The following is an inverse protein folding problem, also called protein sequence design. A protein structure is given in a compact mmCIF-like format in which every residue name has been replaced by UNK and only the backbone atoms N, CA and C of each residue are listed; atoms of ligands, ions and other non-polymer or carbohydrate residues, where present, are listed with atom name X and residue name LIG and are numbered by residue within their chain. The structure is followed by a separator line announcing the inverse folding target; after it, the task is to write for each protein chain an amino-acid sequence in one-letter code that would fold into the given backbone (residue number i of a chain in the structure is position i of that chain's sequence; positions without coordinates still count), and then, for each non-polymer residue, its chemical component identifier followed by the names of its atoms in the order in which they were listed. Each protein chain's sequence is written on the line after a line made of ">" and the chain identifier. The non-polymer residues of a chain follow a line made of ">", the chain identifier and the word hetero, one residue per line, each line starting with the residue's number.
data_IF_216211218116
#
_entry.id   IF_216211218116
#
_cell.length_a   1.000
_cell.length_b   1.000
_cell.length_c   1.000
_cell.angle_alpha   90.00
_cell.angle_beta   90.00
_cell.angle_gamma   90.00
#
_symmetry.space_group_name_H-M   'P 1'
#
loop_
_entity.id
_entity.type
_entity.pdbx_description
1 polymer ?
#
# COMPACT_ATOMS: atom_id res chain seq x y z
N UNK A 1 28.41 53.84 -4.59
CA UNK A 1 28.28 52.79 -4.09
C UNK A 1 27.19 51.95 -3.51
N UNK A 2 26.01 51.46 -4.15
CA UNK A 2 24.65 50.86 -2.91
C UNK A 2 25.01 49.58 -4.05
N UNK A 3 25.47 48.91 -3.15
CA UNK A 3 25.32 47.01 -3.85
C UNK A 3 24.03 46.60 -2.92
N UNK A 4 23.17 46.86 -3.54
CA UNK A 4 22.25 45.70 -3.23
C UNK A 4 21.89 44.25 -3.34
N UNK A 5 22.43 44.03 -2.24
CA UNK A 5 22.00 42.59 -2.32
C UNK A 5 21.03 41.56 -2.32
N UNK A 6 20.91 41.02 -3.54
CA UNK A 6 19.59 40.64 -3.99
C UNK A 6 19.82 39.37 -3.27
N UNK A 7 19.40 38.81 -2.00
CA UNK A 7 19.58 37.37 -1.68
C UNK A 7 18.53 36.03 -2.21
N UNK A 8 18.76 35.48 -3.32
CA UNK A 8 17.72 34.43 -3.97
C UNK A 8 17.69 34.04 -2.55
N UNK A 9 16.90 33.60 -1.93
CA UNK A 9 16.00 32.57 -1.26
C UNK A 9 15.97 31.09 -2.01
N UNK A 10 16.11 30.39 -2.77
CA UNK A 10 15.93 29.07 -2.77
C UNK A 10 15.00 28.82 -2.27
N UNK A 11 13.98 28.80 -2.26
CA UNK A 11 12.80 27.82 -1.53
C UNK A 11 12.57 26.36 -2.38
N UNK A 12 13.69 25.34 -2.19
CA UNK A 12 13.66 24.07 -2.13
C UNK A 12 11.86 23.73 -1.88
N UNK A 13 10.86 23.85 -2.98
CA UNK A 13 9.97 23.17 -2.59
C UNK A 13 10.08 21.83 -3.09
N UNK A 14 10.32 20.98 -1.99
CA UNK A 14 10.03 19.47 -1.92
C UNK A 14 9.09 19.09 -1.98
N UNK A 15 8.56 18.27 -3.38
CA UNK A 15 7.34 17.79 -3.29
C UNK A 15 7.23 16.96 -2.41
N UNK A 16 6.44 17.74 -1.38
CA UNK A 16 5.94 17.20 0.02
C UNK A 16 4.87 16.14 -0.10
N UNK A 17 5.80 14.97 -0.25
CA UNK A 17 4.22 13.97 -0.48
C UNK A 17 3.28 13.94 0.95
N UNK A 18 2.94 14.65 1.09
CA UNK A 18 1.73 14.58 2.26
C UNK A 18 1.39 13.52 2.28
N UNK A 19 0.60 13.05 3.58
CA UNK A 19 0.16 11.87 4.11
C UNK A 19 -1.07 12.10 4.19
N UNK A 20 -1.78 11.70 2.84
CA UNK A 20 -3.56 12.06 2.82
C UNK A 20 -4.26 10.58 2.92
N UNK A 21 -5.35 10.39 3.88
CA UNK A 21 -6.08 9.49 4.71
C UNK A 21 -6.26 8.91 2.79
N UNK A 22 -5.68 7.92 2.02
CA UNK A 22 -6.34 7.68 0.59
C UNK A 22 -5.56 6.41 0.81
N UNK A 23 -6.67 5.28 0.76
CA UNK A 23 -6.19 4.14 0.17
C UNK A 23 -6.62 3.89 -1.11
N UNK A 24 -5.86 3.53 -1.87
CA UNK A 24 -6.00 3.24 -3.53
C UNK A 24 -4.76 2.24 -4.07
N UNK A 25 -5.04 1.95 -5.48
CA UNK A 25 -4.45 1.15 -5.90
C UNK A 25 -3.18 1.61 -6.52
N UNK A 26 -1.99 0.70 -6.48
CA UNK A 26 -0.82 1.18 -6.38
C UNK A 26 0.11 -0.06 -7.48
N UNK A 27 1.01 -0.09 -8.38
CA UNK A 27 1.34 -0.70 -9.27
C UNK A 27 2.95 -1.41 -7.86
N UNK A 28 2.77 -2.20 -8.39
CA UNK A 28 4.21 -3.35 -7.88
C UNK A 28 4.73 -4.22 -8.60
N UNK A 29 6.18 -4.59 -8.64
CA UNK A 29 6.52 -6.18 -8.96
C UNK A 29 6.44 -7.04 -8.05
N UNK A 30 5.83 -8.17 -8.05
CA UNK A 30 6.28 -9.19 -7.61
C UNK A 30 7.46 -10.24 -8.00
N UNK A 31 8.06 -11.15 -6.91
CA UNK A 31 8.32 -12.76 -7.41
C UNK A 31 7.18 -13.56 -7.48
N UNK A 32 7.04 -14.41 -8.71
CA UNK A 32 6.58 -15.41 -8.77
C UNK A 32 7.69 -16.79 -9.26
N UNK A 33 7.27 -17.60 -8.47
CA UNK A 33 7.88 -19.20 -8.71
C UNK A 33 7.49 -20.22 -9.30
N UNK A 34 7.77 -21.11 -10.57
CA UNK A 34 7.20 -22.08 -11.08
C UNK A 34 8.90 -23.45 -11.79
N UNK A 35 8.74 -24.05 -11.39
CA UNK A 35 9.61 -25.25 -11.45
C UNK A 35 11.13 -24.64 -11.06
N UNK A 36 11.34 -23.94 -9.95
CA UNK A 36 12.67 -23.58 -9.85
C UNK A 36 13.03 -22.32 -10.35
N UNK A 37 12.21 -21.33 -11.12
CA UNK A 37 12.44 -20.11 -11.94
C UNK A 37 11.70 -19.30 -11.06
N UNK A 38 12.48 -17.81 -10.93
CA UNK A 38 11.64 -16.90 -10.96
C UNK A 38 11.40 -15.98 -11.76
N UNK A 39 10.26 -15.66 -11.83
CA UNK A 39 10.42 -14.21 -12.82
C UNK A 39 9.36 -12.88 -11.64
N UNK A 40 9.84 -11.55 -12.61
CA UNK A 40 9.21 -10.69 -11.56
C UNK A 40 7.96 -10.18 -12.77
N UNK A 41 7.15 -9.97 -11.92
CA UNK A 41 5.39 -9.55 -12.60
C UNK A 41 5.17 -8.12 -12.22
N UNK A 42 4.55 -7.33 -12.68
CA UNK A 42 4.05 -5.97 -12.74
C UNK A 42 2.01 -6.33 -12.44
N UNK A 43 2.00 -6.46 -11.04
CA UNK A 43 0.73 -5.65 -10.74
C UNK A 43 0.11 -5.01 -9.69
N UNK A 44 -1.02 -4.81 -9.30
CA UNK A 44 -1.38 -3.66 -8.46
C UNK A 44 -2.19 -4.56 -7.38
N UNK A 45 -1.68 -3.73 -6.26
CA UNK A 45 -2.12 -4.00 -4.75
C UNK A 45 -3.13 -2.83 -4.22
N UNK A 46 -3.39 -2.82 -2.77
CA UNK A 46 -4.49 -1.51 -2.60
C UNK A 46 -3.23 -1.08 -1.24
N UNK A 47 -2.54 -0.19 -1.49
CA UNK A 47 -1.89 0.45 -0.47
C UNK A 47 -2.30 2.00 0.18
N UNK A 48 -2.04 2.46 1.21
CA UNK A 48 -1.85 3.58 1.32
C UNK A 48 -2.53 3.88 3.10
N UNK A 49 -3.39 4.92 3.31
CA UNK A 49 -3.95 5.07 4.49
C UNK A 49 -5.73 5.65 4.74
N UNK A 50 -5.99 4.53 5.67
CA UNK A 50 -7.09 4.59 6.55
C UNK A 50 -7.02 5.49 7.61
N UNK A 51 -8.33 6.33 7.66
CA UNK A 51 -8.69 7.10 9.02
C UNK A 51 -8.61 5.95 10.13
N UNK A 52 -8.56 5.65 11.30
CA UNK A 52 -8.94 5.34 12.22
C UNK A 52 -8.73 6.05 13.64
N UNK A 53 -9.66 5.96 14.61
CA UNK A 53 -9.64 6.77 15.90
C UNK A 53 -9.81 5.90 16.97
N UNK A 54 -9.02 5.89 17.86
CA UNK A 54 -8.99 5.46 19.11
C UNK A 54 -10.11 6.36 20.14
N UNK A 55 -11.30 5.43 20.32
CA UNK A 55 -12.47 5.81 21.23
C UNK A 55 -12.12 6.65 22.44
N UNK A 56 -13.01 7.11 22.71
CA UNK A 56 -12.36 8.07 24.22
C UNK A 56 -13.09 7.21 25.03
N UNK A 57 -14.34 6.75 25.16
CA UNK A 57 -14.67 5.49 26.30
C UNK A 57 -14.96 4.23 25.52
N UNK A 58 -13.98 3.31 26.30
CA UNK A 58 -14.36 1.76 25.66
C UNK A 58 -15.72 0.84 26.61
N UNK A 59 -16.19 1.16 25.71
CA UNK A 59 -17.80 0.48 26.45
C UNK A 59 -17.14 -1.12 26.36
N UNK A 60 -18.11 -2.15 27.11
CA UNK A 60 -18.18 -3.40 26.45
C UNK A 60 -18.42 -4.04 25.26
N UNK A 61 -18.88 -3.40 24.50
CA UNK A 61 -19.74 -3.41 22.93
C UNK A 61 -18.88 -2.54 22.45
N UNK A 62 -18.45 -1.91 22.18
CA UNK A 62 -17.74 -0.40 21.52
C UNK A 62 -16.53 -1.05 20.85
N UNK A 63 -16.27 -2.17 20.75
CA UNK A 63 -15.19 -2.98 19.75
C UNK A 63 -15.66 -2.03 18.18
N UNK A 64 -15.26 -0.94 18.04
CA UNK A 64 -15.16 -0.48 16.72
C UNK A 64 -13.84 -0.81 16.04
N UNK A 65 -14.88 -1.68 14.95
CA UNK A 65 -13.94 -2.31 13.78
C UNK A 65 -13.11 -1.89 12.74
N UNK A 66 -11.55 -2.15 12.95
CA UNK A 66 -10.24 -0.94 12.45
C UNK A 66 -10.55 -1.51 10.86
N UNK A 67 -10.48 -0.50 10.11
CA UNK A 67 -10.53 -0.12 8.89
C UNK A 67 -9.28 -0.20 8.14
N UNK A 68 -8.55 -1.14 7.70
CA UNK A 68 -7.45 -1.41 6.94
C UNK A 68 -7.45 -0.88 5.62
N UNK A 69 -6.28 -0.58 4.67
CA UNK A 69 -6.16 -0.30 2.98
C UNK A 69 -6.44 -2.30 2.38
N UNK A 70 -8.05 -2.18 1.78
CA UNK A 70 -8.21 -3.74 1.05
C UNK A 70 -8.59 -3.20 -0.04
N UNK A 71 -9.32 -4.40 -0.88
CA UNK A 71 -9.82 -4.21 -2.27
C UNK A 71 -10.06 -5.37 -2.39
N UNK A 72 -11.21 -5.17 -3.54
CA UNK A 72 -11.80 -6.32 -4.46
C UNK A 72 -10.28 -7.31 -5.19
N UNK A 73 -10.27 -8.18 -5.18
CA UNK A 73 -8.86 -8.85 -5.86
C UNK A 73 -9.76 -9.65 -6.62
N UNK A 74 -9.13 -9.79 -7.82
CA UNK A 74 -8.85 -10.93 -8.73
C UNK A 74 -7.67 -12.09 -8.86
N UNK A 75 -7.48 -13.10 -9.82
CA UNK A 75 -6.45 -13.70 -9.55
C UNK A 75 -6.17 -13.58 -11.34
N UNK A 76 -5.08 -13.75 -11.59
CA UNK A 76 -4.48 -13.70 -13.15
C UNK A 76 -3.13 -15.39 -13.11
N UNK A 77 -3.18 -15.47 -14.02
CA UNK A 77 -2.23 -16.86 -14.42
C UNK A 77 -0.47 -16.02 -15.11
N UNK A 78 0.53 -16.53 -14.73
CA UNK A 78 1.82 -16.00 -15.35
C UNK A 78 1.86 -17.41 -15.46
N UNK A 79 2.22 -17.88 -17.44
CA UNK A 79 3.17 -19.17 -17.63
C UNK A 79 4.61 -18.47 -17.74
N UNK A 80 5.56 -19.25 -16.68
CA UNK A 80 6.96 -19.22 -17.18
C UNK A 80 7.82 -20.01 -18.05
N UNK A 81 8.52 -19.29 -18.95
CA UNK A 81 8.72 -20.59 -20.19
C UNK A 81 9.73 -21.67 -20.09
N UNK A 82 8.86 -23.06 -20.62
CA UNK A 82 9.42 -23.89 -19.84
C UNK A 82 8.81 -24.77 -19.18
N UNK A 83 7.83 -23.97 -18.06
CA UNK A 83 7.16 -24.79 -17.03
C UNK A 83 5.62 -24.73 -17.36
N UNK A 84 5.63 -26.18 -17.05
CA UNK A 84 3.70 -26.61 -17.39
C UNK A 84 2.96 -26.11 -16.50
N UNK A 85 3.66 -25.75 -15.76
CA UNK A 85 2.26 -25.58 -14.19
C UNK A 85 2.71 -23.85 -14.33
N UNK A 86 1.25 -23.15 -14.30
CA UNK A 86 1.10 -21.45 -14.21
C UNK A 86 1.16 -21.46 -12.87
N UNK A 87 1.60 -20.39 -12.62
CA UNK A 87 1.34 -19.17 -11.19
C UNK A 87 -0.11 -18.46 -11.47
N UNK A 88 -0.75 -18.79 -10.53
CA UNK A 88 -1.90 -17.80 -10.11
C UNK A 88 -1.10 -16.86 -8.94
N UNK A 89 -1.36 -15.40 -9.30
CA UNK A 89 -0.78 -14.34 -8.73
C UNK A 89 -2.56 -13.23 -8.38
N UNK A 90 -2.50 -12.23 -7.47
CA UNK A 90 -3.14 -11.57 -7.11
C UNK A 90 -3.38 -10.20 -7.97
N UNK A 91 -4.26 -9.60 -8.29
CA UNK A 91 -4.46 -8.25 -8.79
C UNK A 91 -5.68 -7.73 -8.38
N UNK A 92 -5.01 -6.34 -8.05
CA UNK A 92 -6.52 -5.70 -6.81
C UNK A 92 -6.78 -4.55 -8.25
N UNK A 93 -8.19 -4.93 -7.94
CA UNK A 93 -9.35 -4.09 -9.24
C UNK A 93 -10.43 -2.70 -8.19
N UNK A 94 -9.72 -2.86 -7.40
CA UNK A 94 -10.65 -1.46 -6.65
C UNK A 94 -10.35 -1.66 -4.69
N UNK A 95 -9.76 -0.24 -4.44
CA UNK A 95 -9.32 -0.35 -2.91
C UNK A 95 -10.23 0.63 -2.48
N UNK A 96 -10.51 0.61 -1.09
CA UNK A 96 -11.27 1.35 -0.01
C UNK A 96 -10.59 0.49 1.58
N UNK A 97 -11.26 1.57 2.16
CA UNK A 97 -10.93 1.12 3.82
C UNK A 97 -11.91 0.58 4.07
N UNK A 98 -12.02 -0.36 4.97
CA UNK A 98 -12.79 -1.80 5.32
C UNK A 98 -12.02 -2.73 6.40
N UNK A 99 -12.77 -3.61 6.84
CA UNK A 99 -12.53 -4.27 7.79
C UNK A 99 -11.43 -5.47 6.84
N UNK A 100 -10.51 -6.02 7.96
CA UNK A 100 -9.83 -7.06 6.71
C UNK A 100 -10.71 -8.27 7.37
N UNK A 101 -10.82 -9.23 6.38
CA UNK A 101 -11.53 -9.93 5.82
C UNK A 101 -9.57 -11.33 6.42
N UNK A 102 -10.06 -11.60 7.35
CA UNK A 102 -9.55 -12.62 8.41
C UNK A 102 -9.94 -14.30 7.44
N UNK A 103 -10.70 -14.53 6.67
CA UNK A 103 -10.71 -15.87 6.01
C UNK A 103 -9.87 -15.68 4.31
N UNK A 104 -9.77 -14.80 4.31
CA UNK A 104 -9.27 -14.94 2.81
C UNK A 104 -7.66 -14.15 2.76
N UNK A 105 -7.17 -13.27 4.19
CA UNK A 105 -6.41 -12.10 4.01
C UNK A 105 -5.62 -12.13 5.57
N UNK A 106 -4.49 -12.49 5.52
CA UNK A 106 -3.52 -12.67 6.86
C UNK A 106 -4.18 -11.11 7.76
N UNK A 107 -4.56 -10.48 8.66
CA UNK A 107 -4.76 -9.71 9.17
C UNK A 107 -3.78 -9.33 10.40
N UNK A 108 -3.24 -8.63 10.42
CA UNK A 108 -1.59 -8.42 11.22
C UNK A 108 -0.96 -6.80 10.84
N UNK A 109 -0.13 -7.11 11.59
CA UNK A 109 1.40 -6.09 11.41
C UNK A 109 1.76 -6.72 9.86
N UNK A 110 2.14 -5.72 8.94
CA UNK A 110 2.64 -6.31 7.97
C UNK A 110 4.71 -6.57 7.94
N UNK A 111 5.30 -7.37 7.73
CA UNK A 111 6.36 -7.77 8.24
C UNK A 111 7.54 -6.90 7.77
N UNK A 112 7.20 -6.21 6.18
CA UNK A 112 8.08 -6.22 5.73
C UNK A 112 8.41 -4.43 5.80
N UNK A 113 8.98 -3.68 5.23
CA UNK A 113 9.16 -2.49 5.00
C UNK A 113 8.08 -1.67 4.84
N UNK A 114 7.37 -0.88 5.46
CA UNK A 114 6.30 -0.12 5.08
C UNK A 114 7.06 1.60 5.27
N UNK A 115 6.98 2.05 4.06
CA UNK A 115 7.70 3.94 4.15
C UNK A 115 6.70 4.14 4.92
N UNK A 116 7.61 5.05 6.02
CA UNK A 116 6.80 5.47 7.03
C UNK A 116 7.02 7.40 6.55
N UNK A 117 5.37 7.74 6.65
CA UNK A 117 5.06 9.28 6.63
C UNK A 117 6.23 9.80 7.83
N UNK A 118 6.84 11.04 7.45
CA UNK A 118 7.27 11.93 8.56
C UNK A 118 5.95 12.05 9.07
N UNK A 119 5.41 11.73 10.45
CA UNK A 119 4.12 12.70 11.28
C UNK A 119 4.94 13.70 11.29
N UNK A 120 4.14 14.53 11.17
CA UNK A 120 4.21 16.44 11.46
C UNK A 120 3.83 16.94 12.90
#
# INVERSE_FOLDING_TARGET
>A
MQLVVMAAVLAVAGAWQGCGFNCHQTNISIPVESCGNTEFIETTICAGQCYHEDPVYIGHDDWVEQKTCNGDWSYEVKHIKGCPVGVTYPVARNCKCTACNAGSTYCGRFPGDTSSCLSF
#
